data_IF_270415395879
#
_entry.id   IF_270415395879
#
_cell.length_a   1.000
_cell.length_b   1.000
_cell.length_c   1.000
_cell.angle_alpha   90.00
_cell.angle_beta   90.00
_cell.angle_gamma   90.00
#
_symmetry.space_group_name_H-M   'P 1'
#
loop_
_entity.id
_entity.type
_entity.pdbx_description
1 polymer ?
#
# COMPACT_ATOMS: atom_id res chain seq x y z
N UNK A 1 -8.41 5.92 47.16
CA UNK A 1 -8.58 6.69 46.07
C UNK A 1 -7.06 5.85 45.09
N UNK A 2 -7.65 5.19 44.20
CA UNK A 2 -6.77 5.22 43.03
C UNK A 2 -6.45 6.28 42.12
N UNK A 3 -5.20 6.99 42.31
CA UNK A 3 -4.60 8.39 41.80
C UNK A 3 -4.07 8.48 40.69
N UNK A 4 -3.39 6.51 40.30
CA UNK A 4 -2.63 6.75 38.97
C UNK A 4 -3.82 6.63 37.80
N UNK A 5 -4.87 7.37 37.12
CA UNK A 5 -5.38 7.52 35.83
C UNK A 5 -4.33 8.12 34.76
N UNK A 6 -3.42 8.90 34.97
CA UNK A 6 -2.24 9.10 34.14
C UNK A 6 -1.63 7.64 33.40
N UNK A 7 -1.29 6.97 34.41
CA UNK A 7 -0.66 5.36 33.86
C UNK A 7 -1.86 4.99 32.92
N UNK A 8 -3.00 5.09 32.87
CA UNK A 8 -4.04 4.25 31.92
C UNK A 8 -4.35 5.09 30.32
N UNK A 9 -3.91 6.37 30.24
CA UNK A 9 -3.66 7.26 29.33
C UNK A 9 -2.17 6.37 28.20
N UNK A 10 -2.71 5.80 27.63
CA UNK A 10 -1.77 4.97 26.39
C UNK A 10 -1.80 5.94 25.60
N UNK A 11 -0.85 7.03 24.78
CA UNK A 11 -0.72 7.71 24.28
C UNK A 11 -0.53 7.07 22.85
N UNK A 12 -0.19 5.64 22.51
CA UNK A 12 -0.08 4.90 21.85
C UNK A 12 -0.61 4.71 20.04
N UNK A 13 -2.54 5.63 20.18
CA UNK A 13 -2.89 5.42 18.93
C UNK A 13 -2.95 7.09 18.61
N UNK A 14 -2.30 7.39 17.34
CA UNK A 14 -2.53 8.47 16.64
C UNK A 14 -4.39 8.15 16.11
N UNK A 15 -4.90 9.08 16.25
CA UNK A 15 -6.74 9.13 16.13
C UNK A 15 -6.89 8.90 14.78
N UNK A 16 -7.62 8.36 14.05
CA UNK A 16 -7.73 8.17 12.75
C UNK A 16 -8.05 8.85 11.45
N UNK A 17 -8.50 10.43 12.36
CA UNK A 17 -8.49 11.50 11.36
C UNK A 17 -7.68 11.94 10.91
N UNK A 18 -6.17 11.57 11.67
CA UNK A 18 -4.67 11.80 10.78
C UNK A 18 -4.07 11.63 9.80
N UNK A 19 -4.83 10.26 9.76
CA UNK A 19 -4.19 9.74 8.23
C UNK A 19 -5.11 8.94 7.21
N UNK A 20 -6.70 8.97 7.81
CA UNK A 20 -7.88 8.36 7.12
C UNK A 20 -9.17 9.46 7.37
N UNK A 21 -9.00 10.78 6.38
CA UNK A 21 -9.50 12.05 6.54
C UNK A 21 -10.81 11.45 5.99
N UNK A 22 -12.19 11.93 6.24
CA UNK A 22 -13.60 12.02 5.66
C UNK A 22 -14.27 12.68 4.44
N UNK A 23 -13.54 13.76 4.82
CA UNK A 23 -14.15 14.87 3.62
C UNK A 23 -12.46 15.73 3.08
N UNK A 24 -12.88 16.10 2.06
CA UNK A 24 -11.49 16.43 0.56
C UNK A 24 -11.23 17.86 1.37
N UNK A 25 -11.60 18.22 2.44
CA UNK A 25 -11.37 19.67 3.25
C UNK A 25 -10.07 18.69 4.45
N UNK A 26 -10.72 17.67 5.07
CA UNK A 26 -9.36 17.10 5.84
C UNK A 26 -7.91 16.73 4.92
N UNK A 27 -8.23 16.25 3.92
CA UNK A 27 -7.54 15.17 3.33
C UNK A 27 -6.26 16.68 2.69
N UNK A 28 -6.61 17.74 2.10
CA UNK A 28 -6.00 18.98 1.91
C UNK A 28 -5.53 20.00 2.75
N UNK A 29 -6.23 19.49 3.95
CA UNK A 29 -4.94 20.08 5.65
C UNK A 29 -4.26 19.18 5.91
N UNK A 30 -3.66 17.77 5.93
CA UNK A 30 -3.12 17.12 5.76
C UNK A 30 -2.01 16.62 5.20
N UNK A 31 -2.26 16.93 3.76
CA UNK A 31 -1.48 16.61 2.60
C UNK A 31 -0.77 18.31 2.04
N UNK A 32 -1.60 19.15 2.59
CA UNK A 32 -1.17 20.11 1.68
C UNK A 32 0.24 20.44 1.07
N UNK A 33 1.09 19.57 1.72
CA UNK A 33 2.64 20.13 1.63
C UNK A 33 2.94 19.04 0.49
N UNK A 34 2.17 18.26 0.37
CA UNK A 34 2.47 17.36 -0.74
C UNK A 34 2.04 17.52 -2.23
N UNK A 35 3.07 17.41 -3.22
CA UNK A 35 2.62 17.92 -4.66
C UNK A 35 2.22 16.72 -5.48
N UNK A 36 1.50 15.49 -4.88
CA UNK A 36 1.15 14.69 -5.64
C UNK A 36 0.40 13.87 -4.37
N UNK A 37 -0.82 13.57 -5.13
CA UNK A 37 -2.18 12.55 -4.16
C UNK A 37 -1.30 11.42 -3.12
N UNK A 38 -1.22 11.67 -1.94
CA UNK A 38 -0.12 11.01 -1.13
C UNK A 38 -1.63 10.66 0.26
N UNK A 39 -1.87 9.22 0.42
CA UNK A 39 -2.58 8.66 1.16
C UNK A 39 -1.73 8.15 2.78
N UNK A 40 -2.10 8.54 3.96
CA UNK A 40 -1.39 7.88 4.38
C UNK A 40 -1.79 6.66 5.90
N UNK A 41 -1.19 5.67 5.87
CA UNK A 41 -2.12 4.47 6.96
C UNK A 41 -1.63 4.25 7.78
N UNK A 42 -1.77 3.64 8.56
CA UNK A 42 -1.47 3.44 10.39
C UNK A 42 -0.31 2.38 10.48
N UNK A 43 0.14 1.63 9.49
CA UNK A 43 0.77 0.52 9.11
C UNK A 43 1.37 0.66 7.82
N UNK A 44 2.39 0.48 8.09
CA UNK A 44 3.40 -0.53 6.69
C UNK A 44 2.50 -1.32 5.97
N UNK A 45 1.86 -2.32 6.92
CA UNK A 45 1.16 -3.41 6.26
C UNK A 45 -0.21 -2.97 5.88
N UNK A 46 -0.66 -2.03 6.26
CA UNK A 46 -2.07 -1.41 5.83
C UNK A 46 -1.89 -1.04 4.27
N UNK A 47 -0.70 0.06 4.31
CA UNK A 47 -0.20 0.50 3.59
C UNK A 47 0.23 -0.65 1.87
N UNK A 48 1.12 -1.44 2.61
CA UNK A 48 1.50 -2.18 1.41
C UNK A 48 -0.02 -3.15 0.73
N UNK A 49 -0.71 -3.64 1.79
CA UNK A 49 -2.48 -4.11 1.48
C UNK A 49 -2.84 -3.03 0.22
N UNK A 50 -3.20 -1.93 0.67
CA UNK A 50 -3.58 -1.11 -0.30
C UNK A 50 -3.13 -1.19 -1.76
N UNK A 51 -1.66 -1.23 -1.80
CA UNK A 51 -0.67 -1.35 -2.91
C UNK A 51 -1.23 -2.36 -3.68
N UNK A 52 -1.39 -3.31 -3.31
CA UNK A 52 -1.30 -4.47 -3.45
C UNK A 52 -3.21 -4.85 -3.86
N UNK A 53 -3.87 -3.65 -3.74
CA UNK A 53 -5.56 -3.85 -3.72
C UNK A 53 -5.32 -3.54 -5.05
N UNK A 54 -3.97 -2.02 -5.54
CA UNK A 54 -4.80 -1.03 -6.83
C UNK A 54 -4.00 -1.76 -7.86
N UNK A 55 -2.62 -2.69 -7.47
CA UNK A 55 -2.61 -3.36 -8.80
C UNK A 55 -3.22 -4.86 -8.79
N UNK A 56 -3.42 -5.27 -8.11
CA UNK A 56 -4.78 -6.33 -8.44
C UNK A 56 -6.03 -5.62 -9.51
N UNK A 57 -6.50 -5.09 -8.91
CA UNK A 57 -7.55 -4.05 -9.80
C UNK A 57 -7.23 -3.67 -11.25
N UNK A 58 -6.33 -3.17 -11.62
CA UNK A 58 -5.33 -2.97 -12.23
C UNK A 58 -4.85 -3.83 -13.28
N UNK A 59 -4.26 -5.45 -13.19
CA UNK A 59 -4.07 -6.61 -13.50
C UNK A 59 -5.29 -6.97 -13.98
N UNK A 60 -6.85 -7.05 -12.80
CA UNK A 60 -7.81 -7.30 -13.67
C UNK A 60 -9.13 -6.32 -14.75
N UNK A 61 -8.61 -5.16 -14.71
CA UNK A 61 -8.92 -4.08 -15.68
C UNK A 61 -8.69 -4.85 -17.14
N UNK A 62 -6.57 -4.63 -16.73
CA UNK A 62 -6.14 -5.00 -17.98
C UNK A 62 -6.75 -6.74 -18.60
N UNK A 63 -6.79 -7.36 -17.99
CA UNK A 63 -7.64 -8.61 -18.66
C UNK A 63 -8.98 -8.75 -18.65
N UNK A 64 -9.72 -8.12 -18.67
CA UNK A 64 -11.20 -7.59 -18.73
C UNK A 64 -11.07 -6.85 -20.59
N UNK A 65 -10.63 -6.09 -20.50
CA UNK A 65 -9.66 -5.66 -21.85
C UNK A 65 -9.00 -6.43 -22.94
N UNK A 66 -8.57 -7.71 -22.53
CA UNK A 66 -7.54 -8.55 -23.13
C UNK A 66 -6.65 -8.18 -23.34
N UNK A 67 -5.92 -7.24 -22.47
CA UNK A 67 -4.47 -6.64 -22.49
C UNK A 67 -3.22 -7.35 -21.40
N UNK A 68 -2.04 -7.13 -22.05
CA UNK A 68 -1.07 -7.19 -21.14
C UNK A 68 -1.08 -6.15 -20.02
N UNK A 69 -0.88 -6.75 -19.01
CA UNK A 69 -0.54 -5.47 -17.47
C UNK A 69 0.81 -5.66 -17.56
N UNK A 70 1.87 -4.34 -17.83
CA UNK A 70 3.22 -4.55 -18.17
C UNK A 70 3.17 -3.59 -16.36
N UNK A 71 4.22 -3.75 -15.39
CA UNK A 71 4.55 -3.31 -14.74
C UNK A 71 6.42 -2.82 -14.70
N UNK A 72 6.91 -2.49 -13.82
CA UNK A 72 8.42 -2.43 -13.52
C UNK A 72 8.66 -2.87 -12.32
N UNK A 73 8.82 -3.89 -11.86
CA UNK A 73 9.58 -4.35 -10.10
C UNK A 73 10.88 -3.55 -9.58
N UNK A 74 10.95 -2.78 -8.82
CA UNK A 74 11.65 -2.40 -8.11
C UNK A 74 12.27 -2.71 -6.89
N UNK A 75 13.68 -2.77 -6.14
CA UNK A 75 14.60 -3.61 -5.09
C UNK A 75 13.95 -2.71 -3.74
N UNK A 76 14.36 -3.03 -3.03
CA UNK A 76 14.08 -2.47 -1.46
C UNK A 76 13.27 -3.29 -0.66
N UNK A 77 13.58 -3.39 0.48
CA UNK A 77 12.62 -3.62 1.78
C UNK A 77 11.83 -3.29 2.28
N UNK A 78 11.03 -2.34 1.39
CA UNK A 78 9.96 -1.21 1.91
C UNK A 78 8.85 -1.66 0.71
N UNK A 79 9.83 -2.99 -0.40
CA UNK A 79 8.94 -3.48 -0.92
C UNK A 79 8.65 -5.08 -1.16
N UNK A 80 8.66 -5.40 -0.27
CA UNK A 80 9.08 -6.48 0.55
C UNK A 80 7.13 -7.22 0.52
N UNK A 81 6.63 -6.34 1.71
CA UNK A 81 5.36 -6.18 2.32
C UNK A 81 3.98 -6.05 1.01
N UNK A 82 4.45 -5.34 0.24
CA UNK A 82 3.76 -5.34 -1.30
C UNK A 82 3.75 -6.82 -2.35
N UNK A 83 5.01 -7.07 -2.20
CA UNK A 83 5.00 -8.83 -2.90
C UNK A 83 4.93 -9.70 -1.68
N UNK A 84 4.70 -10.01 -0.32
CA UNK A 84 4.17 -10.93 0.31
C UNK A 84 2.78 -11.05 0.02
N UNK A 85 1.76 -9.55 -0.03
CA UNK A 85 0.75 -9.81 -0.77
C UNK A 85 0.24 -10.09 -1.52
N UNK A 86 0.78 -9.47 -2.49
CA UNK A 86 0.67 -10.20 -3.95
C UNK A 86 0.73 -11.65 -4.37
N UNK A 87 1.79 -12.18 -3.44
CA UNK A 87 2.23 -13.54 -3.29
C UNK A 87 1.32 -14.18 -2.86
N UNK A 88 0.97 -14.57 -1.40
CA UNK A 88 -0.17 -14.67 -1.04
C UNK A 88 -1.67 -14.65 -1.44
N UNK A 89 -2.21 -13.39 -2.58
CA UNK A 89 -3.19 -13.64 -3.20
C UNK A 89 -2.93 -14.63 -4.29
N UNK A 90 -1.92 -14.60 -4.67
CA UNK A 90 -1.97 -15.88 -6.13
C UNK A 90 -2.05 -16.79 -5.67
N UNK A 91 -1.78 -17.29 -4.18
CA UNK A 91 -1.80 -18.57 -3.47
C UNK A 91 -2.94 -19.07 -2.81
N UNK A 92 -3.52 -17.67 -2.62
CA UNK A 92 -5.68 -18.07 -2.44
C UNK A 92 -5.85 -17.93 -3.68
N UNK A 93 -5.60 -17.83 -4.73
CA UNK A 93 -6.09 -17.95 -6.47
C UNK A 93 -7.10 -16.72 -6.03
N UNK A 94 -6.99 -15.86 -5.70
CA UNK A 94 -7.67 -14.28 -5.70
C UNK A 94 -7.00 -13.37 -7.21
N UNK A 95 -5.95 -13.70 -7.15
CA UNK A 95 -5.07 -12.95 -8.01
C UNK A 95 -4.65 -14.16 -9.21
N UNK A 96 -4.28 -13.68 -10.28
CA UNK A 96 -3.69 -14.15 -11.66
C UNK A 96 -2.70 -13.41 -12.12
N UNK A 97 -1.72 -14.27 -13.05
CA UNK A 97 -0.37 -13.06 -13.51
C UNK A 97 0.01 -13.49 -14.57
N UNK A 98 -1.01 -14.48 -15.12
CA UNK A 98 -1.27 -15.06 -16.44
C UNK A 98 -1.03 -13.98 -17.66
N UNK A 99 -1.40 -12.98 -17.43
CA UNK A 99 -1.52 -11.77 -18.37
C UNK A 99 -0.49 -10.49 -17.71
N UNK A 100 0.23 -10.90 -16.93
CA UNK A 100 1.42 -9.73 -16.48
C UNK A 100 2.83 -9.74 -17.20
N UNK A 101 3.35 -9.29 -17.74
CA UNK A 101 4.44 -8.41 -18.16
C UNK A 101 5.50 -7.90 -17.14
N UNK A 102 6.56 -8.16 -17.12
CA UNK A 102 7.33 -7.66 -15.77
C UNK A 102 8.63 -6.98 -16.00
N UNK A 103 9.52 -6.09 -15.93
CA UNK A 103 10.54 -5.37 -16.26
C UNK A 103 11.06 -5.21 -15.22
N UNK A 104 12.34 -5.72 -14.58
CA UNK A 104 13.52 -5.03 -13.36
C UNK A 104 13.74 -3.83 -13.86
N UNK A 105 13.48 -2.87 -12.70
CA UNK A 105 13.93 -1.43 -12.92
C UNK A 105 15.40 -1.58 -13.18
N UNK A 106 15.86 -1.73 -12.42
CA UNK A 106 17.49 -1.95 -12.06
C UNK A 106 18.37 -2.80 -11.75
N UNK A 107 19.81 -3.03 -11.70
CA UNK A 107 20.37 -4.38 -11.25
C UNK A 107 21.76 -3.88 -10.91
N UNK A 108 22.49 -4.37 -10.59
CA UNK A 108 24.30 -4.04 -10.37
C UNK A 108 24.41 -4.68 -11.15
N UNK A 109 25.53 -4.22 -11.73
CA UNK A 109 27.02 -5.05 -12.07
C UNK A 109 28.25 -5.45 -11.46
N UNK A 110 28.80 -6.61 -11.92
CA UNK A 110 28.56 -7.60 -12.16
C UNK A 110 27.12 -8.66 -11.39
N UNK A 111 26.85 -9.12 -12.39
CA UNK A 111 26.06 -10.40 -11.46
C UNK A 111 26.32 -11.69 -11.38
#
# INVERSE_FOLDING_TARGET
MRLNLSSQIVLNKVPVEYYKPKTTVEYSEISRMEKIHTDIFASSQEGAKHIADCIEKEILAAQQEGKFYVMALGAGSSLYSVYDELVRRYNEKTLSFRNVVVFNAYEYYPL
#
